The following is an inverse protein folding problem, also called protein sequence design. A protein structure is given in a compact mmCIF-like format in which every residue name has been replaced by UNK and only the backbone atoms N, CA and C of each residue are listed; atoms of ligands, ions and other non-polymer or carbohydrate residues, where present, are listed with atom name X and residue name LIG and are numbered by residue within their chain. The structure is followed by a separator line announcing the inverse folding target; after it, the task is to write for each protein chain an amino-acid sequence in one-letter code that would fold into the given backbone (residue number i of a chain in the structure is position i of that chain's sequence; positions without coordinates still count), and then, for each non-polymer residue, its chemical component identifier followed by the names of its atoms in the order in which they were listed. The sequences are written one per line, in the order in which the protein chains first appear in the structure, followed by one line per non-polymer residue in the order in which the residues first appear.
data_IF_634372792662
#
_entry.id   IF_634372792662
#
_cell.length_a   1.000
_cell.length_b   1.000
_cell.length_c   1.000
_cell.angle_alpha   90.00
_cell.angle_beta   90.00
_cell.angle_gamma   90.00
#
_symmetry.space_group_name_H-M   'P 1'
#
loop_
_entity.id
_entity.type
_entity.pdbx_description
1 polymer ?
#
# COMPACT_ATOMS: atom_id res chain seq x y z
N UNK A 1 10.43 12.42 -28.38
CA UNK A 1 10.85 13.09 -27.03
C UNK A 1 11.11 12.29 -25.86
N UNK A 2 12.44 11.81 -26.09
CA UNK A 2 12.81 11.36 -25.25
C UNK A 2 14.03 11.44 -24.12
N UNK A 3 14.47 12.51 -24.52
CA UNK A 3 15.79 13.31 -24.07
C UNK A 3 15.07 14.26 -22.69
N UNK A 4 13.88 14.75 -22.53
CA UNK A 4 14.00 15.88 -21.74
C UNK A 4 14.13 16.08 -20.18
N UNK A 5 13.82 14.96 -19.69
CA UNK A 5 13.61 14.24 -18.18
C UNK A 5 14.98 13.49 -18.27
N UNK A 6 15.35 12.95 -18.88
CA UNK A 6 16.85 12.15 -18.76
C UNK A 6 18.04 13.39 -18.65
N UNK A 7 18.34 14.69 -19.16
CA UNK A 7 19.03 15.68 -19.20
C UNK A 7 19.14 16.88 -17.95
N UNK A 8 17.75 17.04 -17.56
CA UNK A 8 17.77 17.87 -16.14
C UNK A 8 18.53 17.36 -15.32
N UNK A 9 17.88 15.90 -15.03
CA UNK A 9 18.62 15.06 -13.70
C UNK A 9 20.02 14.58 -14.03
N UNK A 10 20.45 14.62 -15.21
CA UNK A 10 22.40 14.56 -15.22
C UNK A 10 22.84 15.89 -14.98
N UNK A 11 22.14 16.66 -14.71
CA UNK A 11 23.26 17.98 -14.02
C UNK A 11 23.06 18.00 -12.63
N UNK A 12 21.85 17.16 -11.81
CA UNK A 12 21.23 17.24 -10.45
C UNK A 12 22.46 15.92 -10.05
N UNK A 13 22.26 15.10 -10.84
CA UNK A 13 23.09 14.15 -10.41
C UNK A 13 24.44 14.07 -10.41
N UNK A 14 24.95 14.81 -11.34
CA UNK A 14 26.41 14.73 -10.97
C UNK A 14 26.97 15.64 -9.92
N UNK A 15 26.17 17.00 -10.30
CA UNK A 15 26.16 18.35 -8.76
C UNK A 15 26.14 17.12 -7.39
N UNK A 16 25.20 16.21 -6.86
CA UNK A 16 24.61 15.07 -6.21
C UNK A 16 26.20 14.36 -5.55
N UNK A 17 26.43 13.84 -6.48
CA UNK A 17 27.70 12.84 -6.55
C UNK A 17 28.61 14.22 -5.84
N UNK A 18 29.45 14.95 -6.70
CA UNK A 18 29.89 15.76 -6.14
C UNK A 18 30.22 16.52 -4.79
N UNK A 19 28.96 16.87 -4.36
CA UNK A 19 28.10 17.51 -2.96
C UNK A 19 28.44 16.28 -1.75
N UNK A 20 28.70 14.70 -2.47
CA UNK A 20 28.01 13.73 -1.36
C UNK A 20 27.03 13.70 -1.10
N UNK A 21 25.92 14.20 -1.83
CA UNK A 21 24.37 14.29 -0.99
C UNK A 21 23.83 12.94 -1.23
N UNK A 22 24.64 11.36 -0.30
CA UNK A 22 23.95 9.90 -0.79
C UNK A 22 22.61 10.13 -0.22
N UNK A 23 21.84 10.48 0.26
CA UNK A 23 20.28 10.49 0.03
C UNK A 23 19.44 10.64 -0.84
N UNK A 24 20.16 12.26 -1.94
CA UNK A 24 19.55 12.40 -3.12
C UNK A 24 19.78 11.31 -3.46
N UNK A 25 20.93 10.69 -3.21
CA UNK A 25 21.57 9.74 -4.74
C UNK A 25 20.55 8.47 -4.21
N UNK A 26 19.95 8.06 -3.02
CA UNK A 26 19.58 6.92 -2.47
C UNK A 26 18.47 7.57 -2.87
N UNK A 27 17.31 8.36 -3.19
CA UNK A 27 15.83 8.48 -3.94
C UNK A 27 16.18 8.30 -5.19
N UNK A 28 17.04 8.87 -5.72
CA UNK A 28 17.02 8.92 -7.16
C UNK A 28 17.10 7.05 -7.87
N UNK A 29 17.60 6.74 -7.17
CA UNK A 29 17.90 4.83 -7.32
C UNK A 29 16.83 4.20 -6.26
N UNK A 30 15.84 4.24 -5.78
CA UNK A 30 14.80 4.24 -5.37
C UNK A 30 13.94 4.56 -6.64
N UNK A 31 13.86 5.93 -7.21
CA UNK A 31 12.53 5.72 -8.64
C UNK A 31 13.23 5.41 -9.61
N UNK A 32 14.28 5.34 -10.29
CA UNK A 32 14.47 4.31 -11.27
C UNK A 32 14.44 2.79 -11.04
N UNK A 33 14.85 2.44 -10.14
CA UNK A 33 14.21 0.95 -10.17
C UNK A 33 13.02 0.71 -9.68
N UNK A 34 12.04 1.49 -9.38
CA UNK A 34 10.58 1.26 -9.18
C UNK A 34 10.13 1.37 -10.48
N UNK A 35 10.57 2.20 -11.42
CA UNK A 35 10.18 2.42 -12.95
C UNK A 35 10.37 1.27 -13.76
N UNK A 36 11.99 0.61 -13.58
CA UNK A 36 12.14 -0.57 -14.35
C UNK A 36 11.52 -1.81 -13.64
N UNK A 37 11.22 -1.95 -12.63
CA UNK A 37 10.25 -3.11 -12.12
C UNK A 37 9.25 -3.05 -12.30
N UNK A 38 8.31 -1.52 -12.64
CA UNK A 38 7.19 -1.16 -12.89
C UNK A 38 6.87 -1.15 -14.15
N UNK A 39 7.97 -1.09 -15.49
CA UNK A 39 8.36 -1.48 -16.82
C UNK A 39 8.06 -2.79 -17.29
N UNK A 40 8.51 -3.57 -16.35
CA UNK A 40 9.06 -5.25 -16.65
C UNK A 40 7.58 -6.13 -16.49
N UNK A 41 6.75 -5.08 -15.81
CA UNK A 41 5.27 -6.09 -15.91
C UNK A 41 4.51 -6.48 -17.24
N UNK A 42 3.46 -7.23 -16.59
CA UNK A 42 3.06 -8.31 -18.05
C UNK A 42 1.74 -7.66 -18.32
N UNK A 43 1.44 -6.84 -17.46
CA UNK A 43 -0.45 -5.81 -17.77
C UNK A 43 -0.13 -4.72 -17.86
N UNK A 44 -0.78 -4.08 -17.93
CA UNK A 44 -1.32 -2.14 -18.52
C UNK A 44 -0.60 -1.60 -17.86
N UNK A 45 0.39 -0.38 -18.56
CA UNK A 45 1.56 0.00 -17.68
C UNK A 45 0.93 1.63 -17.91
N UNK A 46 0.61 2.50 -17.13
CA UNK A 46 0.84 3.80 -17.38
C UNK A 46 2.03 4.44 -17.51
N UNK A 47 2.34 5.28 -18.30
CA UNK A 47 3.03 5.83 -19.36
C UNK A 47 3.42 7.14 -18.13
N UNK A 48 4.69 8.02 -17.95
CA UNK A 48 5.04 8.77 -17.25
C UNK A 48 4.14 9.96 -16.72
N UNK A 49 3.11 10.31 -17.94
CA UNK A 49 2.23 11.29 -17.35
C UNK A 49 1.20 10.69 -16.82
N UNK A 50 0.77 9.05 -16.87
CA UNK A 50 -0.22 8.79 -16.45
C UNK A 50 0.44 8.00 -14.92
N UNK A 51 1.78 8.42 -14.52
CA UNK A 51 2.31 7.96 -13.19
C UNK A 51 2.24 9.35 -12.30
N UNK A 52 2.59 10.11 -12.94
CA UNK A 52 2.56 11.68 -12.23
C UNK A 52 1.28 12.33 -12.12
N UNK A 53 -0.16 11.95 -12.59
CA UNK A 53 -1.20 11.91 -12.48
C UNK A 53 -1.65 11.03 -11.03
N UNK A 54 -1.15 9.80 -11.16
CA UNK A 54 -2.31 9.14 -10.14
C UNK A 54 -1.22 9.20 -8.74
N UNK A 55 0.24 9.62 -8.66
CA UNK A 55 0.94 9.61 -7.23
C UNK A 55 0.46 10.75 -6.56
N UNK A 56 -0.59 11.91 -7.25
CA UNK A 56 -1.14 12.94 -6.57
C UNK A 56 -2.74 12.50 -5.88
N UNK A 57 -3.15 10.86 -6.39
CA UNK A 57 -4.23 10.90 -5.83
C UNK A 57 -4.36 10.17 -4.48
N UNK A 58 -5.65 10.68 -3.60
CA UNK A 58 -5.41 9.66 -2.67
C UNK A 58 -6.72 8.57 -2.92
N UNK A 59 -6.64 7.64 -2.84
CA UNK A 59 -7.57 6.41 -2.89
C UNK A 59 -7.85 6.18 -1.25
N UNK A 60 -9.18 6.50 -1.14
CA UNK A 60 -10.16 5.81 0.14
C UNK A 60 -11.14 5.12 -0.02
N UNK A 61 -10.81 3.44 0.35
CA UNK A 61 -11.58 2.42 0.47
C UNK A 61 -12.09 1.78 1.72
N UNK A 62 -13.28 1.80 1.32
CA UNK A 62 -13.78 0.73 2.85
C UNK A 62 -13.71 -0.63 2.53
N UNK A 63 -14.22 -1.19 3.97
CA UNK A 63 -14.35 -2.99 3.33
C UNK A 63 -15.25 -3.44 2.79
N UNK A 64 -16.63 -3.01 2.10
CA UNK A 64 -17.34 -3.61 0.83
C UNK A 64 -16.89 -3.38 -0.01
N UNK A 65 -16.01 -1.99 -0.46
CA UNK A 65 -15.08 -2.17 -1.71
C UNK A 65 -14.25 -2.83 -2.17
N UNK A 66 -13.26 -3.08 -0.88
CA UNK A 66 -12.03 -3.80 -0.77
C UNK A 66 -12.28 -4.94 -1.02
N UNK A 67 -13.75 -5.91 -0.90
CA UNK A 67 -13.67 -7.21 -1.05
C UNK A 67 -14.09 -7.61 -2.50
N UNK A 68 -14.88 -6.36 -3.11
CA UNK A 68 -15.24 -6.77 -4.80
C UNK A 68 -14.10 -5.93 -5.20
N UNK A 69 -13.11 -5.63 -5.23
CA UNK A 69 -12.05 -4.71 -5.82
C UNK A 69 -10.56 -5.40 -5.43
N UNK A 70 -10.27 -6.26 -4.57
CA UNK A 70 -8.63 -6.94 -4.16
C UNK A 70 -8.39 -7.44 -5.21
N UNK A 71 -9.33 -7.69 -6.43
CA UNK A 71 -8.53 -8.31 -7.59
C UNK A 71 -8.18 -7.50 -8.57
N UNK A 72 -9.15 -6.30 -8.59
CA UNK A 72 -9.42 -5.00 -9.71
C UNK A 72 -8.30 -4.17 -9.80
N UNK A 73 -7.12 -4.61 -10.13
CA UNK A 73 -5.53 -3.76 -10.14
C UNK A 73 -5.99 -2.37 -10.77
N UNK A 74 -6.12 -2.70 -12.04
CA UNK A 74 -6.31 -1.58 -13.41
C UNK A 74 -7.04 -0.66 -13.20
N UNK A 75 -8.69 -1.73 -12.89
CA UNK A 75 -10.23 -0.72 -12.35
C UNK A 75 -9.56 0.21 -11.20
N UNK A 76 -9.03 0.10 -10.19
CA UNK A 76 -8.98 1.05 -9.14
C UNK A 76 -7.26 2.10 -9.86
N UNK A 77 -6.47 1.38 -10.53
CA UNK A 77 -5.73 2.62 -11.48
C UNK A 77 -6.07 3.49 -11.76
N UNK A 78 -7.75 3.27 -12.92
CA UNK A 78 -8.05 4.24 -13.67
C UNK A 78 -8.85 4.69 -12.40
N UNK A 79 -9.46 4.40 -11.39
CA UNK A 79 -10.22 5.07 -10.91
C UNK A 79 -9.71 6.13 -10.20
N UNK A 80 -8.11 6.01 -9.69
CA UNK A 80 -7.04 6.71 -9.15
C UNK A 80 -7.01 7.82 -10.14
N UNK A 81 -6.47 7.51 -11.23
CA UNK A 81 -6.27 8.67 -12.52
C UNK A 81 -7.57 9.73 -12.39
N UNK A 82 -8.51 9.38 -13.04
CA UNK A 82 -9.96 10.19 -13.20
C UNK A 82 -10.07 11.11 -11.46
N UNK A 83 -9.79 10.14 -10.41
CA UNK A 83 -9.81 11.23 -9.10
C UNK A 83 -9.50 12.43 -9.32
N UNK A 84 -8.04 12.04 -9.89
CA UNK A 84 -6.37 12.95 -9.64
C UNK A 84 -7.27 14.04 -10.78
N UNK A 85 -7.57 13.46 -12.08
CA UNK A 85 -8.07 14.72 -13.00
C UNK A 85 -9.03 15.87 -12.71
N UNK A 86 -10.08 15.53 -11.79
CA UNK A 86 -10.72 16.48 -11.42
C UNK A 86 -12.13 16.62 -12.00
N UNK A 87 -11.68 16.65 -13.24
CA UNK A 87 -12.31 16.67 -14.39
C UNK A 87 -13.01 15.65 -15.66
N UNK A 88 -14.11 16.15 -16.05
CA UNK A 88 -14.57 15.02 -16.69
C UNK A 88 -13.55 14.95 -18.35
N UNK A 89 -13.87 13.45 -18.52
CA UNK A 89 -12.84 13.12 -19.79
C UNK A 89 -12.96 12.15 -20.99
N UNK A 90 -12.69 12.43 -21.91
CA UNK A 90 -13.07 10.99 -22.69
C UNK A 90 -12.09 10.01 -22.75
N UNK A 91 -12.25 8.74 -23.47
CA UNK A 91 -11.55 7.70 -23.69
C UNK A 91 -10.28 7.84 -23.83
N UNK A 92 -10.33 8.93 -25.00
CA UNK A 92 -8.55 9.42 -25.69
C UNK A 92 -7.74 9.72 -24.58
N UNK A 93 -8.30 10.66 -23.93
CA UNK A 93 -7.17 11.69 -22.55
C UNK A 93 -6.65 10.12 -21.60
N UNK A 94 -7.71 9.27 -21.82
CA UNK A 94 -7.42 7.76 -20.49
C UNK A 94 -6.06 6.97 -21.57
N UNK A 95 -6.12 6.74 -22.79
CA UNK A 95 -5.20 6.04 -23.73
C UNK A 95 -3.86 6.94 -23.55
N UNK A 96 -4.02 8.27 -23.49
CA UNK A 96 -3.13 8.88 -23.62
C UNK A 96 -1.76 8.89 -22.22
N UNK A 97 -2.87 8.26 -20.83
CA UNK A 97 -2.02 7.71 -19.59
C UNK A 97 -1.14 6.67 -20.13
N UNK A 98 -1.48 6.04 -20.85
CA UNK A 98 -0.76 4.64 -20.91
C UNK A 98 -1.99 3.34 -21.06
N UNK A 99 -3.08 3.80 -21.03
CA UNK A 99 -4.15 2.85 -20.97
C UNK A 99 -4.33 1.66 -22.18
N UNK A 100 -4.57 0.51 -22.16
CA UNK A 100 -4.75 -0.12 -23.54
C UNK A 100 -6.41 0.11 -23.36
N UNK A 101 -7.02 0.05 -24.84
CA UNK A 101 -8.30 0.10 -25.17
C UNK A 101 -9.35 -0.65 -24.69
N UNK A 102 -8.70 -1.85 -25.37
CA UNK A 102 -9.23 -3.02 -24.65
C UNK A 102 -9.98 -3.21 -23.17
N UNK A 103 -8.82 -2.73 -22.35
CA UNK A 103 -9.12 -2.85 -20.77
C UNK A 103 -9.50 -1.84 -20.33
N UNK A 104 -9.58 -0.47 -21.27
CA UNK A 104 -11.12 0.78 -20.71
C UNK A 104 -12.37 0.45 -20.60
N UNK A 105 -12.71 0.03 -21.87
CA UNK A 105 -13.47 -0.59 -22.56
C UNK A 105 -14.61 -1.77 -21.08
N UNK A 106 -13.64 -2.94 -20.62
CA UNK A 106 -14.02 -3.62 -19.69
C UNK A 106 -13.59 -2.92 -18.82
N UNK A 107 -13.48 -2.04 -18.12
CA UNK A 107 -13.39 -1.03 -16.70
C UNK A 107 -14.14 0.08 -16.98
N UNK A 108 -14.21 0.72 -18.24
CA UNK A 108 -15.73 1.60 -18.17
C UNK A 108 -17.01 0.88 -17.83
N UNK A 109 -16.86 -0.31 -18.37
CA UNK A 109 -18.65 -1.28 -18.22
C UNK A 109 -18.81 -1.47 -16.80
N UNK A 110 -18.23 -2.23 -16.52
CA UNK A 110 -18.10 -2.01 -14.71
C UNK A 110 -17.83 -1.15 -14.29
N UNK A 111 -17.33 0.03 -14.30
CA UNK A 111 -17.72 1.46 -13.65
C UNK A 111 -19.04 1.56 -13.29
N UNK A 112 -19.28 1.92 -14.90
CA UNK A 112 -20.72 1.89 -15.22
C UNK A 112 -21.80 1.26 -14.20
N UNK A 113 -21.91 0.27 -14.09
CA UNK A 113 -22.68 -1.39 -14.05
C UNK A 113 -22.27 -0.97 -12.21
N UNK A 114 -21.11 -0.68 -11.44
CA UNK A 114 -21.25 -0.48 -10.20
C UNK A 114 -21.97 1.20 -9.59
N UNK A 115 -22.19 1.92 -10.66
CA UNK A 115 -22.67 3.62 -10.40
C UNK A 115 -21.76 4.40 -9.95
N UNK A 116 -20.38 3.79 -10.44
CA UNK A 116 -18.96 4.79 -9.98
C UNK A 116 -19.15 6.00 -10.60
N UNK A 117 -19.49 5.92 -12.38
CA UNK A 117 -19.55 7.16 -13.05
C UNK A 117 -20.47 7.18 -13.55
N UNK A 118 -20.87 8.41 -13.83
CA UNK A 118 -22.20 8.92 -14.10
C UNK A 118 -22.55 8.01 -16.05
N UNK A 119 -23.80 7.38 -15.73
CA UNK A 119 -24.33 6.84 -16.85
C UNK A 119 -25.37 7.89 -17.84
N UNK A 120 -25.40 9.05 -17.47
CA UNK A 120 -26.63 9.82 -17.84
C UNK A 120 -25.55 10.50 -19.29
N UNK A 121 -24.04 11.14 -18.10
CA UNK A 121 -22.94 11.51 -19.50
C UNK A 121 -22.48 10.91 -20.39
N UNK A 122 -22.27 9.55 -19.98
CA UNK A 122 -21.70 8.32 -20.57
C UNK A 122 -22.74 8.05 -22.03
N UNK A 123 -23.89 7.95 -21.63
CA UNK A 123 -24.68 7.60 -22.66
C UNK A 123 -24.97 8.97 -23.19
N UNK A 124 -24.52 9.77 -23.54
CA UNK A 124 -25.28 11.24 -24.57
C UNK A 124 -23.68 11.40 -25.24
N UNK A 125 -22.63 11.47 -24.51
CA UNK A 125 -21.46 11.77 -25.62
C UNK A 125 -20.90 10.44 -25.33
N UNK A 126 -20.33 9.97 -24.17
CA UNK A 126 -19.46 8.91 -23.91
C UNK A 126 -18.41 9.57 -22.94
N UNK A 127 -18.86 10.92 -22.42
CA UNK A 127 -18.05 11.25 -21.28
C UNK A 127 -17.98 10.70 -19.98
N UNK A 128 -16.27 10.28 -19.52
CA UNK A 128 -16.25 9.90 -18.41
C UNK A 128 -16.18 10.94 -17.10
N UNK A 129 -17.06 11.06 -16.78
CA UNK A 129 -17.04 11.52 -15.15
C UNK A 129 -17.60 10.66 -14.10
N UNK A 130 -16.77 10.81 -13.02
CA UNK A 130 -16.75 10.28 -11.69
C UNK A 130 -17.91 10.71 -10.64
N UNK A 131 -19.13 10.02 -10.73
CA UNK A 131 -20.27 10.31 -10.00
C UNK A 131 -19.66 9.84 -8.18
N UNK A 132 -18.41 9.10 -8.28
CA UNK A 132 -18.00 8.90 -6.95
C UNK A 132 -16.94 9.18 -6.57
N UNK A 133 -16.20 9.81 -5.38
CA UNK A 133 -14.94 10.47 -5.22
C UNK A 133 -14.21 9.40 -4.36
N UNK A 134 -15.07 8.77 -3.36
CA UNK A 134 -14.80 7.58 -2.33
C UNK A 134 -15.33 6.47 -2.97
N UNK A 135 -14.59 5.52 -2.40
CA UNK A 135 -14.92 3.96 -2.20
C UNK A 135 -15.75 3.56 -1.12
N UNK A 136 -16.22 4.25 -0.53
CA UNK A 136 -17.14 3.70 0.77
C UNK A 136 -18.78 3.83 0.99
N UNK A 137 -19.15 3.02 1.63
CA UNK A 137 -20.16 3.02 1.93
C UNK A 137 -20.48 3.88 3.30
N UNK A 138 -21.69 4.40 4.05
CA UNK A 138 -22.26 4.72 5.38
C UNK A 138 -21.85 4.12 6.46
N UNK A 139 -22.01 2.42 5.83
CA UNK A 139 -21.93 1.52 6.89
C UNK A 139 -20.37 0.87 6.73
N UNK A 140 -19.94 1.38 6.20
CA UNK A 140 -17.96 1.01 6.50
C UNK A 140 -17.64 1.42 7.86
N UNK A 141 -17.84 0.10 8.68
CA UNK A 141 -16.74 0.50 9.71
C UNK A 141 -15.25 1.06 9.54
N UNK A 142 -14.59 -0.06 8.59
CA UNK A 142 -13.86 0.03 8.21
C UNK A 142 -13.67 0.49 7.02
N UNK A 143 -12.27 1.19 6.92
CA UNK A 143 -11.35 1.70 5.74
C UNK A 143 -10.30 2.05 5.91
N UNK A 144 -9.56 2.13 4.65
CA UNK A 144 -8.27 2.19 4.05
C UNK A 144 -8.17 3.60 3.67
N UNK A 145 -6.71 4.19 3.89
CA UNK A 145 -6.55 5.23 3.30
C UNK A 145 -5.26 5.64 2.23
N UNK A 146 -4.98 4.94 1.05
CA UNK A 146 -3.80 4.92 0.28
C UNK A 146 -3.51 6.42 0.10
N UNK A 147 -2.73 7.29 0.18
CA UNK A 147 -1.76 8.35 0.16
C UNK A 147 -0.37 8.28 0.49
N UNK A 148 0.23 9.47 -0.92
CA UNK A 148 1.78 9.11 -0.59
C UNK A 148 2.17 8.65 -1.97
N UNK A 149 3.37 8.76 -1.96
CA UNK A 149 4.15 7.89 -3.85
C UNK A 149 4.49 7.20 -3.24
N UNK A 150 5.43 6.55 -1.75
CA UNK A 150 5.57 5.26 -1.69
C UNK A 150 4.24 4.20 -1.71
N UNK A 151 3.38 4.99 -0.96
CA UNK A 151 2.50 4.11 -1.13
C UNK A 151 1.64 3.56 -2.22
N UNK A 152 1.60 4.50 -3.15
CA UNK A 152 0.88 4.58 -4.36
C UNK A 152 1.44 3.40 -5.37
N UNK A 153 3.27 3.93 -4.90
CA UNK A 153 4.01 3.03 -6.31
C UNK A 153 3.96 1.30 -5.39
N UNK A 154 3.86 1.38 -4.26
CA UNK A 154 3.65 0.30 -3.83
C UNK A 154 2.37 -0.82 -3.66
N UNK A 155 1.25 -0.22 -4.15
CA UNK A 155 0.13 -0.86 -5.05
C UNK A 155 0.60 -0.93 -5.88
N UNK A 156 1.05 0.03 -7.06
CA UNK A 156 1.38 0.27 -8.35
C UNK A 156 2.28 -1.31 -8.50
N UNK A 157 3.12 -1.82 -7.39
CA UNK A 157 4.09 -2.93 -7.62
C UNK A 157 2.92 -4.62 -7.38
N UNK A 158 2.30 -4.16 -6.51
CA UNK A 158 2.11 -5.40 -5.43
C UNK A 158 0.43 -5.68 -4.87
N UNK A 159 -0.09 -4.52 -5.67
CA UNK A 159 -1.54 -4.44 -5.47
C UNK A 159 -2.15 -4.07 -4.19
N UNK A 160 -3.54 -4.00 -4.08
CA UNK A 160 -4.51 -3.55 -3.06
C UNK A 160 -4.12 -4.17 -1.83
N UNK A 161 -4.44 -5.39 -2.06
CA UNK A 161 -4.73 -6.24 -0.34
C UNK A 161 -3.19 -6.52 -0.17
N UNK A 162 -2.21 -6.67 -1.04
CA UNK A 162 -0.38 -6.24 -0.33
C UNK A 162 -0.50 -4.94 0.60
N UNK A 163 -1.18 -4.02 -0.42
CA UNK A 163 -1.13 -2.51 0.44
C UNK A 163 -1.77 -2.35 1.63
N UNK A 164 -2.98 -2.83 1.55
CA UNK A 164 -3.81 -3.00 2.87
C UNK A 164 -3.39 -3.70 3.62
N UNK A 165 -2.81 -4.67 3.93
CA UNK A 165 -2.37 -5.30 4.75
C UNK A 165 -0.95 -4.54 5.41
N UNK A 166 -0.16 -4.32 4.32
CA UNK A 166 0.89 -3.12 4.89
C UNK A 166 0.23 -1.56 5.92
N UNK A 167 -0.89 -1.18 5.35
CA UNK A 167 -1.66 -0.04 5.80
C UNK A 167 -1.85 -0.60 7.66
N UNK A 168 -2.67 -1.57 7.55
CA UNK A 168 -3.38 -2.29 8.46
C UNK A 168 -2.06 -2.73 9.64
N UNK A 169 -0.92 -2.82 9.22
CA UNK A 169 0.21 -3.16 10.17
C UNK A 169 0.11 -1.85 10.49
N UNK A 170 0.61 -0.55 9.77
CA UNK A 170 1.10 0.74 10.45
C UNK A 170 0.23 1.14 11.49
N UNK A 171 -1.59 0.96 11.47
CA UNK A 171 -2.42 1.59 12.20
C UNK A 171 -2.48 0.81 13.26
N UNK A 172 -2.04 -0.97 13.79
CA UNK A 172 -1.26 -1.68 14.56
C UNK A 172 -0.54 -1.00 15.54
N UNK A 173 0.69 -0.64 14.68
CA UNK A 173 2.02 -0.18 15.41
C UNK A 173 1.25 1.46 16.02
N UNK A 174 0.73 2.62 15.89
CA UNK A 174 0.22 3.69 16.30
C UNK A 174 -0.38 3.28 17.33
N UNK A 175 -1.35 1.92 17.03
CA UNK A 175 -2.10 1.80 18.03
C UNK A 175 -1.87 1.04 19.81
N UNK A 176 -0.60 0.51 19.03
CA UNK A 176 0.54 -0.04 20.14
C UNK A 176 0.86 1.26 21.27
N UNK A 177 0.45 0.88 22.54
CA UNK A 177 0.53 1.86 23.99
C UNK A 177 2.73 1.96 23.36
N UNK A 178 3.04 2.88 23.98
CA UNK A 178 4.57 3.24 24.45
C UNK A 178 5.04 2.12 25.01
N UNK A 179 4.52 0.93 24.96
CA UNK A 179 5.06 0.17 25.47
C UNK A 179 5.40 -0.98 24.23
N UNK A 180 6.14 -0.24 23.46
CA UNK A 180 7.22 -1.32 22.45
C UNK A 180 7.54 -2.11 22.86
N UNK A 181 7.66 -3.49 22.68
CA UNK A 181 8.12 -4.75 23.40
C UNK A 181 9.29 -4.64 22.76
N UNK A 182 10.41 -4.51 23.49
CA UNK A 182 12.03 -4.46 23.12
C UNK A 182 12.09 -5.81 22.82
N UNK A 183 11.86 -6.46 21.22
CA UNK A 183 12.82 -7.84 21.01
C UNK A 183 14.02 -7.58 22.08
N UNK A 184 14.07 -8.84 22.92
CA UNK A 184 15.25 -9.26 23.61
C UNK A 184 16.49 -9.09 22.68
N UNK A 185 17.59 -8.54 22.85
CA UNK A 185 18.39 -7.86 22.02
C UNK A 185 18.44 -7.43 21.18
N UNK A 186 17.98 -6.57 21.05
CA UNK A 186 17.79 -5.26 20.20
C UNK A 186 17.72 -4.07 20.31
N UNK A 187 18.30 -3.13 19.99
CA UNK A 187 18.38 -1.65 20.19
C UNK A 187 17.32 -1.04 19.01
N UNK A 188 16.55 -1.86 18.75
CA UNK A 188 15.23 -1.16 17.56
C UNK A 188 13.86 -1.31 18.49
N UNK A 189 13.46 -0.33 17.93
CA UNK A 189 11.78 -0.61 18.59
C UNK A 189 10.67 -1.33 18.01
N UNK A 190 10.19 -1.97 18.47
CA UNK A 190 9.35 -3.23 17.66
C UNK A 190 7.69 -3.14 18.33
N UNK A 191 7.13 -3.66 17.02
CA UNK A 191 5.36 -3.37 17.53
C UNK A 191 5.10 -5.12 17.49
N UNK A 192 4.70 -5.32 18.47
CA UNK A 192 3.37 -6.50 17.93
C UNK A 192 2.72 -6.69 17.01
N UNK A 193 2.27 -7.04 16.02
CA UNK A 193 1.14 -7.28 15.13
C UNK A 193 0.64 -8.49 15.40
N UNK A 194 -0.48 -8.10 16.14
CA UNK A 194 -1.82 -9.57 16.19
C UNK A 194 -2.68 -9.35 14.76
N UNK A 195 -2.96 -11.40 14.79
CA UNK A 195 -3.30 -11.81 13.48
C UNK A 195 -4.97 -11.17 13.22
N UNK A 196 -5.45 -10.84 14.93
CA UNK A 196 -6.41 -10.15 15.05
C UNK A 196 -7.16 -9.45 13.77
N UNK A 197 -6.01 -8.41 13.65
CA UNK A 197 -6.11 -7.07 13.33
C UNK A 197 -6.20 -7.45 11.88
N UNK A 198 -6.06 -8.77 10.73
CA UNK A 198 -6.04 -8.89 9.30
C UNK A 198 -7.35 -9.21 9.29
N UNK A 199 -8.19 -9.86 9.96
CA UNK A 199 -9.05 -11.15 10.25
C UNK A 199 -10.49 -10.53 8.95
N UNK A 200 -10.44 -9.05 9.20
CA UNK A 200 -11.62 -8.39 8.15
C UNK A 200 -11.17 -8.66 6.87
N UNK A 201 -9.82 -8.82 6.19
CA UNK A 201 -9.56 -8.91 5.04
C UNK A 201 -9.78 -10.61 4.57
N UNK A 202 -9.54 -11.55 5.33
CA UNK A 202 -9.93 -12.84 5.17
C UNK A 202 -8.89 -13.30 3.98
N UNK A 203 -7.53 -12.93 4.47
CA UNK A 203 -6.21 -13.16 3.91
C UNK A 203 -5.38 -14.33 4.81
N UNK A 204 -4.88 -15.35 4.23
CA UNK A 204 -3.73 -16.59 4.94
C UNK A 204 -2.88 -15.75 5.52
N UNK A 205 -2.13 -16.30 6.33
CA UNK A 205 -1.50 -16.18 7.22
C UNK A 205 0.02 -15.89 6.20
N UNK A 206 -0.26 -16.91 5.08
CA UNK A 206 0.96 -17.10 4.30
C UNK A 206 0.89 -15.82 3.25
N UNK A 207 -0.01 -15.19 3.04
CA UNK A 207 -0.47 -14.28 1.73
C UNK A 207 0.25 -12.42 2.77
N UNK A 208 -0.07 -12.71 4.51
CA UNK A 208 0.25 -11.44 4.71
C UNK A 208 2.03 -11.65 4.68
N UNK A 209 2.43 -12.93 5.31
CA UNK A 209 3.79 -12.71 4.96
C UNK A 209 4.34 -12.61 3.86
N UNK A 210 3.89 -12.76 2.71
CA UNK A 210 4.45 -12.93 1.22
C UNK A 210 4.66 -10.99 0.88
N UNK A 211 3.22 -10.49 1.66
CA UNK A 211 2.74 -8.91 1.52
C UNK A 211 4.06 -8.54 2.36
N UNK A 212 4.72 -8.66 3.41
CA UNK A 212 6.04 -8.33 4.13
C UNK A 212 7.11 -8.93 3.65
N UNK A 213 7.19 -9.71 2.79
CA UNK A 213 8.43 -10.33 2.50
C UNK A 213 8.52 -9.02 0.64
N UNK A 214 7.33 -8.56 0.22
CA UNK A 214 7.48 -7.81 -0.83
C UNK A 214 7.32 -6.43 -0.29
N UNK A 215 7.21 -6.00 0.79
CA UNK A 215 7.77 -4.60 1.49
C UNK A 215 8.74 -4.77 1.89
N UNK A 216 9.51 -6.01 2.30
CA UNK A 216 11.36 -5.61 2.24
C UNK A 216 12.10 -5.15 1.35
N UNK A 217 11.27 -6.20 0.22
CA UNK A 217 12.35 -5.98 -1.38
C UNK A 217 11.71 -4.53 -1.73
N UNK A 218 10.57 -4.03 -1.94
CA UNK A 218 10.97 -3.02 -1.91
C UNK A 218 11.11 -1.75 -1.85
N UNK A 219 11.81 -2.10 -0.31
CA UNK A 219 12.50 -0.97 0.59
C UNK A 219 13.93 -0.67 0.72
N UNK A 220 14.74 -2.39 -0.61
CA UNK A 220 15.59 -2.95 -0.44
C UNK A 220 16.89 -3.22 0.95
N UNK A 221 15.38 -3.52 1.75
CA UNK A 221 16.37 -3.62 3.44
C UNK A 221 16.37 -4.62 3.45
N UNK A 222 16.96 -5.53 4.59
CA UNK A 222 17.22 -7.05 4.91
C UNK A 222 15.85 -7.41 5.83
N UNK A 223 15.51 -8.19 5.33
CA UNK A 223 13.93 -8.64 6.07
C UNK A 223 13.86 -9.19 7.59
N UNK A 224 14.95 -9.32 8.31
CA UNK A 224 15.22 -9.30 9.64
C UNK A 224 15.43 -7.74 10.56
N UNK A 225 15.58 -6.75 9.80
CA UNK A 225 15.70 -5.58 10.10
C UNK A 225 14.61 -4.94 9.97
N UNK A 226 13.41 -5.31 9.39
CA UNK A 226 12.29 -4.72 9.41
C UNK A 226 11.31 -5.81 10.33
N UNK A 227 11.24 -6.92 10.05
CA UNK A 227 10.40 -7.66 10.15
C UNK A 227 10.67 -9.12 11.12
N UNK A 228 10.60 -9.19 12.08
CA UNK A 228 10.56 -10.69 12.96
C UNK A 228 9.66 -11.07 13.36
N UNK A 229 9.89 -12.79 13.34
CA UNK A 229 8.69 -13.30 13.60
C UNK A 229 9.28 -14.52 15.00
N UNK A 230 8.75 -14.77 16.20
CA UNK A 230 8.70 -15.41 17.18
C UNK A 230 7.55 -16.69 17.15
N UNK A 231 8.45 -17.95 17.09
CA UNK A 231 7.62 -19.06 17.73
C UNK A 231 7.83 -19.47 19.13
N UNK A 232 6.53 -18.87 19.51
CA UNK A 232 6.50 -19.32 21.19
C UNK A 232 5.68 -20.71 20.75
N UNK A 233 6.09 -21.43 22.07
CA UNK A 233 5.97 -22.62 22.70
C UNK A 233 5.17 -22.30 24.55
N UNK A 234 4.52 -21.69 24.82
CA UNK A 234 4.40 -21.67 26.36
C UNK A 234 3.48 -23.13 26.58
N UNK A 235 3.69 -23.20 27.42
CA UNK A 235 2.51 -24.40 28.56
C UNK A 235 0.88 -23.77 28.61
N UNK A 236 0.06 -25.23 27.97
CA UNK A 236 -1.00 -24.43 28.05
C UNK A 236 -1.71 -25.31 29.80
N UNK A 237 -2.60 -24.12 30.18
CA UNK A 237 -2.67 -24.61 31.53
C UNK A 237 -4.52 -24.30 31.24
N UNK A 238 -5.10 -25.71 31.80
CA UNK A 238 -6.29 -25.65 32.25
C UNK A 238 -6.77 -25.61 33.75
N UNK A 239 -7.82 -24.72 34.03
CA UNK A 239 -8.23 -25.04 35.56
C UNK A 239 -9.86 -26.06 35.69
N UNK A 240 -9.37 -27.02 36.36
CA UNK A 240 -10.45 -27.85 36.56
C UNK A 240 -11.12 -27.39 37.88
N UNK A 241 -12.03 -27.54 38.54
CA UNK A 241 -12.58 -27.64 39.83
C UNK A 241 -12.36 -29.34 40.09
N UNK A 242 -11.80 -29.70 41.28
CA UNK A 242 -11.73 -30.74 42.16
C UNK A 242 -13.28 -31.28 42.42
N UNK A 243 -12.98 -32.91 43.17
CA UNK A 243 -14.57 -33.20 43.68
C UNK A 243 -15.02 -32.33 45.05
N UNK A 244 -13.57 -31.77 45.84
CA UNK A 244 -13.75 -30.90 46.85
C UNK A 244 -14.11 -29.46 46.67
N UNK A 245 -14.35 -28.97 45.35
CA UNK A 245 -14.70 -27.79 44.89
C UNK A 245 -13.04 -26.74 45.00
N UNK A 246 -12.11 -27.83 44.90
CA UNK A 246 -10.71 -26.29 44.72
C UNK A 246 -10.64 -26.27 43.44
N UNK A 247 -9.23 -25.26 42.61
CA UNK A 247 -9.25 -25.05 41.66
C UNK A 247 -7.89 -25.78 40.96
N UNK A 248 -7.76 -26.65 40.37
CA UNK A 248 -6.34 -27.20 40.52
C UNK A 248 -6.13 -27.35 38.71
N UNK A 249 -5.02 -26.74 38.96
CA UNK A 249 -4.35 -26.29 36.88
C UNK A 249 -3.66 -27.47 36.69
N UNK A 250 -4.30 -27.85 35.55
CA UNK A 250 -4.11 -28.97 35.10
C UNK A 250 -2.95 -28.90 33.19
N UNK A 251 -1.86 -29.32 33.60
CA UNK A 251 -0.91 -29.35 31.92
C UNK A 251 -1.70 -30.11 30.67
N UNK A 252 -2.31 -29.65 29.79
CA UNK A 252 -2.92 -30.02 28.80
C UNK A 252 -1.94 -30.20 27.87
N UNK A 253 -0.89 -29.65 27.64
CA UNK A 253 -0.64 -29.71 26.30
C UNK A 253 0.80 -28.23 26.11
N UNK A 254 1.25 -28.09 25.01
CA UNK A 254 1.82 -26.45 24.24
C UNK A 254 0.87 -26.30 23.67
N UNK A 255 0.80 -24.90 23.88
CA UNK A 255 0.21 -24.04 22.33
C UNK A 255 0.96 -23.47 21.96
N UNK A 256 0.88 -23.64 20.61
CA UNK A 256 2.24 -22.59 19.87
C UNK A 256 1.36 -21.27 18.92
N UNK A 257 2.55 -20.58 19.66
CA UNK A 257 2.03 -19.13 19.30
C UNK A 257 3.12 -18.55 18.04
N UNK A 258 2.61 -17.98 17.53
CA UNK A 258 3.53 -16.79 16.57
C UNK A 258 3.40 -15.57 16.60
N UNK A 259 3.76 -14.97 17.04
CA UNK A 259 4.12 -13.05 17.21
C UNK A 259 4.85 -12.49 16.36
N UNK A 260 4.27 -11.50 15.36
CA UNK A 260 4.72 -10.95 14.10
C UNK A 260 5.67 -9.62 14.85
N UNK A 261 6.81 -9.38 14.76
CA UNK A 261 6.73 -8.01 15.09
C UNK A 261 7.57 -6.68 13.92
N UNK A 262 7.24 -5.96 14.19
CA UNK A 262 7.54 -5.02 13.00
C UNK A 262 8.64 -3.68 13.52
N UNK A 263 9.72 -3.59 13.20
CA UNK A 263 10.41 -2.43 13.07
C UNK A 263 9.72 -1.00 13.01
N UNK A 264 10.19 -0.24 13.70
CA UNK A 264 9.06 1.02 13.59
C UNK A 264 9.94 1.77 12.36
N UNK A 265 11.24 0.84 11.44
CA UNK A 265 11.58 1.89 10.21
C UNK A 265 10.35 1.96 9.52
N UNK A 266 9.47 0.74 9.47
CA UNK A 266 8.44 0.37 8.24
C UNK A 266 7.74 1.49 8.29
N UNK A 267 7.22 2.55 9.51
CA UNK A 267 6.91 4.27 9.61
C UNK A 267 7.35 5.28 8.35
N UNK A 268 8.70 4.81 8.00
CA UNK A 268 9.73 5.64 6.72
C UNK A 268 8.49 5.62 5.41
N UNK A 269 7.77 4.47 5.29
CA UNK A 269 7.39 3.53 4.18
C UNK A 269 5.52 5.09 4.02
N UNK A 270 4.82 5.39 5.36
CA UNK A 270 3.70 6.00 5.27
C UNK A 270 4.51 7.64 6.04
N UNK A 271 5.42 7.96 6.07
CA UNK A 271 5.96 9.33 6.05
C UNK A 271 6.16 9.73 4.39
N UNK A 272 5.38 10.70 4.41
CA UNK A 272 5.91 11.49 2.37
C UNK A 272 7.09 12.36 3.02
N UNK A 273 7.78 11.67 2.49
CA UNK A 273 8.94 12.72 2.43
C UNK A 273 8.14 14.02 1.75
N UNK A 274 7.98 15.27 2.42
CA UNK A 274 8.11 16.39 2.14
C UNK A 274 8.86 16.85 1.62
N UNK A 275 9.57 17.41 0.71
CA UNK A 275 10.35 17.35 0.08
C UNK A 275 10.19 19.34 0.31
N UNK A 276 11.73 19.35 0.76
CA UNK A 276 12.34 20.56 0.83
C UNK A 276 12.11 21.63 -0.46
N UNK A 277 11.22 21.70 -0.83
CA UNK A 277 11.21 23.13 -2.19
C UNK A 277 12.39 23.56 -1.51
N UNK A 278 13.52 23.89 -2.14
CA UNK A 278 14.32 25.38 -2.14
C UNK A 278 13.14 26.76 -2.41
N UNK A 279 12.81 27.37 -1.51
CA UNK A 279 12.36 28.94 -1.92
C UNK A 279 13.65 29.36 -2.86
N UNK A 280 12.87 28.66 -4.08
CA UNK A 280 13.22 30.30 -5.25
C UNK A 280 12.50 31.68 -4.79
N UNK A 281 13.58 32.18 -4.02
CA UNK A 281 13.26 33.91 -3.49
C UNK A 281 13.60 34.34 -5.12
N UNK A 282 12.69 35.59 -5.34
CA UNK A 282 12.99 36.52 -6.08
C UNK A 282 14.47 36.35 -7.55
#
# INVERSE_FOLDING_TARGET
MKGKFFMGHFKELKNAIDEKDFKYLEWINFKLDFLKTYQSKKYDQLNEKGLSVIFQTKLVIGLSWFEKLKSQKIFLEVFMCLKSLKQAVKKESLLELGFKSTTLKCVIKKMLKWKILDNQAYQKDKTIKLRKKVLKTKTDKKFWILKGEKIVKFFLLNGLSSTIVILASNYCYKKAKNKDSKLQNSNKKWAVIQNAYFDCLKVSRSFIWKSFKRLVEFLKANYKSLITVIRKRPTNWITKKTVTGKNKKIKVGRKFITERFISKEVKKIFQSYKFFGYNSTN
#
